data_IF_844143130692
#
_entry.id   IF_844143130692
#
_cell.length_a   1.000
_cell.length_b   1.000
_cell.length_c   1.000
_cell.angle_alpha   90.00
_cell.angle_beta   90.00
_cell.angle_gamma   90.00
#
_symmetry.space_group_name_H-M   'P 1'
#
loop_
_entity.id
_entity.type
_entity.pdbx_description
1 polymer ?
#
# COMPACT_ATOMS: atom_id res chain seq x y z
N UNK A 1 -10.71 36.38 11.49
CA UNK A 1 -11.63 34.99 10.97
C UNK A 1 -10.91 34.06 9.99
N UNK A 2 -10.06 33.25 11.52
CA UNK A 2 -8.18 32.77 11.60
C UNK A 2 -8.61 31.29 12.45
N UNK A 3 -9.36 30.45 11.24
CA UNK A 3 -9.31 29.23 12.46
C UNK A 3 -10.05 27.62 11.73
N UNK A 4 -10.15 28.46 10.10
CA UNK A 4 -10.95 27.35 9.49
C UNK A 4 -10.03 26.46 8.80
N UNK A 5 -8.58 26.70 9.21
CA UNK A 5 -7.45 25.54 7.89
C UNK A 5 -6.61 24.80 8.76
N UNK A 6 -7.55 24.15 10.17
CA UNK A 6 -7.09 22.62 10.74
C UNK A 6 -8.02 22.15 10.62
N UNK A 7 -8.45 21.30 9.89
CA UNK A 7 -9.51 20.21 9.16
C UNK A 7 -8.67 19.54 8.60
N UNK A 8 -7.79 18.70 8.33
CA UNK A 8 -7.44 17.14 7.95
C UNK A 8 -8.76 16.52 8.56
N UNK A 9 -9.92 16.43 7.51
CA UNK A 9 -11.24 15.94 8.42
C UNK A 9 -11.13 14.91 8.89
N UNK A 10 -11.38 14.78 10.49
CA UNK A 10 -11.34 14.00 11.44
C UNK A 10 -11.57 12.43 10.55
N UNK A 11 -12.62 12.26 9.76
CA UNK A 11 -13.14 10.96 9.07
C UNK A 11 -11.94 10.59 8.30
N UNK A 12 -11.33 10.81 7.92
CA UNK A 12 -9.89 9.72 7.18
C UNK A 12 -9.25 9.50 8.39
N UNK A 13 -8.94 9.80 9.52
CA UNK A 13 -8.30 9.21 10.54
C UNK A 13 -8.43 8.04 11.12
N UNK A 14 -10.35 8.21 10.96
CA UNK A 14 -11.21 6.99 11.56
C UNK A 14 -11.15 6.08 10.33
N UNK A 15 -11.55 6.45 8.71
CA UNK A 15 -10.90 5.56 7.79
C UNK A 15 -9.84 4.84 8.09
N UNK A 16 -8.92 5.67 7.93
CA UNK A 16 -7.17 4.92 7.99
C UNK A 16 -7.37 3.70 9.06
N UNK A 17 -7.82 4.47 10.60
CA UNK A 17 -7.89 3.23 11.53
C UNK A 17 -8.88 2.01 11.42
N UNK A 18 -9.88 1.95 10.70
CA UNK A 18 -11.01 1.02 10.04
C UNK A 18 -10.30 0.17 9.17
N UNK A 19 -9.55 0.76 8.25
CA UNK A 19 -8.83 0.08 7.05
C UNK A 19 -7.79 -1.14 8.25
N UNK A 20 -6.88 -0.03 9.07
CA UNK A 20 -5.43 -0.84 10.30
C UNK A 20 -6.61 -1.82 10.50
N UNK A 21 -7.62 -1.90 11.09
CA UNK A 21 -8.19 -2.76 12.16
C UNK A 21 -8.89 -4.23 11.29
N UNK A 22 -9.12 -3.51 10.11
CA UNK A 22 -9.89 -4.70 9.39
C UNK A 22 -8.42 -5.65 8.78
N UNK A 23 -7.15 -5.20 8.85
CA UNK A 23 -6.29 -5.83 8.42
C UNK A 23 -5.81 -6.70 9.34
N UNK A 24 -6.02 -6.06 10.24
CA UNK A 24 -5.46 -6.34 11.71
C UNK A 24 -5.99 -8.10 12.01
N UNK A 25 -7.65 -7.84 11.76
CA UNK A 25 -8.15 -8.54 11.94
C UNK A 25 -8.58 -9.57 11.05
N UNK A 26 -7.91 -9.60 9.58
CA UNK A 26 -7.64 -10.16 8.55
C UNK A 26 -6.61 -10.98 9.20
N UNK A 27 -4.84 -10.26 9.54
CA UNK A 27 -3.85 -11.43 10.35
C UNK A 27 -4.38 -12.20 11.14
N UNK A 28 -5.49 -12.58 12.16
CA UNK A 28 -6.10 -12.92 12.85
C UNK A 28 -6.80 -14.33 12.14
N UNK A 29 -7.78 -14.01 10.90
CA UNK A 29 -8.18 -14.43 10.18
C UNK A 29 -7.46 -15.71 9.66
N UNK A 30 -6.10 -15.02 9.34
CA UNK A 30 -5.18 -16.08 8.30
C UNK A 30 -4.78 -17.07 9.24
N UNK A 31 -3.94 -16.19 10.96
CA UNK A 31 -3.25 -17.30 12.01
C UNK A 31 -4.28 -18.50 12.01
N UNK A 32 -5.83 -18.41 12.34
CA UNK A 32 -7.10 -19.34 12.61
C UNK A 32 -6.95 -19.94 11.46
N UNK A 33 -7.24 -19.52 10.28
CA UNK A 33 -7.66 -20.46 9.11
C UNK A 33 -6.49 -20.69 8.02
N UNK A 34 -6.05 -20.41 7.83
CA UNK A 34 -4.53 -20.01 6.85
C UNK A 34 -3.11 -20.87 7.29
N UNK A 35 -2.26 -21.03 6.28
CA UNK A 35 -0.92 -21.54 6.62
C UNK A 35 0.10 -20.48 7.57
N UNK A 36 0.88 -20.90 7.85
CA UNK A 36 2.06 -20.22 8.51
C UNK A 36 2.61 -18.98 7.66
N UNK A 37 2.81 -19.77 5.85
CA UNK A 37 2.95 -18.64 5.19
C UNK A 37 2.38 -17.65 4.81
N UNK A 38 1.41 -17.86 4.29
CA UNK A 38 0.09 -16.82 4.58
C UNK A 38 0.25 -16.05 5.55
N UNK A 39 0.55 -16.26 6.90
CA UNK A 39 -0.04 -15.46 7.95
C UNK A 39 1.48 -14.62 8.03
N UNK A 40 2.59 -15.58 7.69
CA UNK A 40 3.79 -14.35 7.71
C UNK A 40 3.72 -13.58 6.53
N UNK A 41 3.13 -13.57 5.37
CA UNK A 41 3.10 -12.67 4.36
C UNK A 41 2.54 -11.68 4.76
N UNK A 42 0.83 -11.87 5.14
CA UNK A 42 0.21 -10.54 5.43
C UNK A 42 0.74 -10.19 6.43
N UNK A 43 1.08 -10.55 7.69
CA UNK A 43 1.97 -9.69 8.78
C UNK A 43 2.96 -8.82 8.29
N UNK A 44 3.62 -8.87 7.29
CA UNK A 44 5.19 -8.09 6.85
C UNK A 44 4.23 -7.27 6.32
N UNK A 45 3.27 -7.70 5.33
CA UNK A 45 2.61 -6.14 4.12
C UNK A 45 1.83 -5.67 5.48
N UNK A 46 1.50 -5.77 6.85
CA UNK A 46 0.81 -4.94 6.98
C UNK A 46 1.75 -4.19 7.89
N UNK A 47 2.88 -4.70 8.31
CA UNK A 47 3.96 -4.11 9.40
C UNK A 47 4.49 -2.88 8.07
N UNK A 48 5.00 -3.23 7.07
CA UNK A 48 5.36 -2.20 5.75
C UNK A 48 4.10 -1.48 5.68
N UNK A 49 3.29 -1.57 5.86
CA UNK A 49 1.74 -0.45 5.47
C UNK A 49 2.24 0.73 7.01
N UNK A 50 1.86 -0.02 7.79
CA UNK A 50 2.64 0.82 9.12
C UNK A 50 4.02 1.82 9.26
N UNK A 51 4.91 1.07 8.69
CA UNK A 51 6.03 1.59 8.53
C UNK A 51 6.11 3.23 7.70
N UNK A 52 5.67 2.62 6.46
CA UNK A 52 4.84 3.68 5.39
C UNK A 52 4.12 4.66 6.32
N UNK A 53 3.21 4.86 6.61
CA UNK A 53 1.68 5.34 7.09
C UNK A 53 3.11 6.59 8.84
N UNK A 54 4.35 5.59 9.46
CA UNK A 54 5.05 6.47 10.18
C UNK A 54 5.78 7.58 9.51
N UNK A 55 6.10 6.69 8.74
CA UNK A 55 7.16 7.76 7.45
C UNK A 55 6.96 8.85 7.07
N UNK A 56 5.46 8.55 6.53
CA UNK A 56 4.37 9.89 5.83
C UNK A 56 4.09 10.67 7.02
N UNK A 57 3.47 10.20 8.24
CA UNK A 57 2.84 11.07 9.28
C UNK A 57 4.38 11.62 10.01
N UNK A 58 5.53 11.27 9.76
CA UNK A 58 6.62 11.55 10.79
C UNK A 58 7.56 12.92 9.86
N UNK A 59 6.74 13.01 8.31
CA UNK A 59 7.79 13.98 7.69
C UNK A 59 7.71 15.06 8.05
N UNK A 60 7.16 15.78 9.25
CA UNK A 60 7.21 17.41 9.82
C UNK A 60 8.22 16.90 11.09
N UNK A 61 8.30 16.16 11.48
CA UNK A 61 9.25 15.88 12.96
C UNK A 61 10.49 15.04 12.97
N UNK A 62 10.58 13.62 11.96
CA UNK A 62 12.31 12.89 12.21
C UNK A 62 13.27 13.65 11.23
N UNK A 63 14.12 14.60 11.55
CA UNK A 63 15.28 14.53 11.53
C UNK A 63 16.37 13.46 11.84
N UNK A 64 16.97 12.41 11.80
CA UNK A 64 17.74 11.98 12.52
C UNK A 64 18.49 10.37 11.32
N UNK A 65 19.26 9.56 12.43
CA UNK A 65 20.02 8.66 11.64
C UNK A 65 19.01 7.19 11.45
N UNK A 66 17.78 7.32 11.92
CA UNK A 66 16.26 6.58 12.04
C UNK A 66 16.26 6.33 9.88
N UNK A 67 16.34 7.22 9.25
CA UNK A 67 15.84 7.31 7.61
C UNK A 67 16.68 6.43 6.90
N UNK A 68 17.77 6.29 7.33
CA UNK A 68 18.76 5.02 6.36
C UNK A 68 17.89 3.51 6.76
N UNK A 69 18.03 3.54 8.23
CA UNK A 69 17.23 2.44 8.92
C UNK A 69 15.55 1.74 7.98
N UNK A 70 14.95 2.65 8.06
CA UNK A 70 13.61 2.55 7.05
C UNK A 70 14.24 1.99 6.10
N UNK A 71 14.66 2.67 5.27
CA UNK A 71 15.17 2.55 4.04
C UNK A 71 15.53 1.28 3.36
N UNK A 72 16.80 0.35 4.79
CA UNK A 72 17.02 -1.02 4.03
C UNK A 72 16.12 -1.98 4.99
N UNK A 73 15.30 -1.48 5.60
CA UNK A 73 14.05 -2.11 5.71
C UNK A 73 13.10 -2.46 5.00
N UNK A 74 12.75 -1.20 4.32
CA UNK A 74 11.78 -1.21 2.78
C UNK A 74 12.75 -2.08 1.93
N UNK A 75 14.08 -2.16 1.25
CA UNK A 75 14.61 -2.69 0.37
C UNK A 75 14.82 -4.66 0.93
N UNK A 76 15.11 -4.40 2.70
CA UNK A 76 14.75 -5.91 2.59
C UNK A 76 13.43 -6.89 2.70
N UNK A 77 12.66 -5.92 2.38
CA UNK A 77 11.24 -5.86 2.49
C UNK A 77 10.91 -6.31 0.82
N UNK A 78 11.39 -5.73 -0.16
CA UNK A 78 11.12 -5.66 -1.67
C UNK A 78 11.92 -7.13 -1.66
N UNK A 79 13.25 -7.35 -1.51
CA UNK A 79 13.93 -8.42 -1.32
C UNK A 79 12.92 -9.37 -0.76
N UNK A 80 12.13 -9.62 -0.02
CA UNK A 80 11.56 -10.88 0.87
C UNK A 80 10.25 -11.07 -0.61
N UNK A 81 9.90 -9.65 -0.73
CA UNK A 81 8.24 -10.06 -1.62
C UNK A 81 8.92 -10.44 -2.91
N UNK A 82 10.20 -10.37 -3.61
CA UNK A 82 10.79 -10.79 -5.04
C UNK A 82 11.12 -12.28 -4.74
N UNK A 83 11.39 -12.77 -3.78
CA UNK A 83 11.88 -14.40 -3.12
C UNK A 83 10.42 -15.11 -3.05
N UNK A 84 9.43 -14.17 -2.33
CA UNK A 84 8.17 -14.92 -2.16
C UNK A 84 7.73 -14.88 -3.79
N UNK A 85 7.51 -14.29 -4.71
CA UNK A 85 7.08 -14.24 -6.23
C UNK A 85 7.60 -15.24 -7.35
N UNK A 86 9.17 -15.62 -6.73
CA UNK A 86 10.06 -16.57 -7.18
C UNK A 86 9.48 -17.86 -6.46
N UNK A 87 9.19 -18.05 -5.53
CA UNK A 87 8.75 -19.06 -4.72
C UNK A 87 7.16 -19.30 -5.23
N UNK A 88 6.27 -18.33 -5.37
CA UNK A 88 5.06 -18.96 -6.28
C UNK A 88 4.70 -19.25 -7.93
N UNK A 89 6.05 -18.57 -8.34
CA UNK A 89 6.25 -19.28 -9.64
C UNK A 89 7.06 -20.70 -9.85
N UNK A 90 7.51 -20.77 -8.68
CA UNK A 90 8.21 -22.17 -8.68
C UNK A 90 7.06 -23.45 -8.42
N UNK A 91 5.72 -23.16 -7.63
CA UNK A 91 4.73 -23.72 -7.06
C UNK A 91 3.80 -23.74 -8.30
N UNK A 92 3.60 -23.17 -9.49
CA UNK A 92 3.04 -23.13 -10.58
C UNK A 92 1.11 -22.51 -9.79
N UNK A 93 1.34 -21.62 -8.87
CA UNK A 93 -0.10 -21.03 -8.62
C UNK A 93 -0.01 -19.62 -9.46
N UNK A 94 -0.50 -19.93 -10.70
CA UNK A 94 -0.08 -18.71 -11.29
C UNK A 94 -0.72 -17.29 -11.16
N UNK A 95 -2.28 -17.53 -10.21
CA UNK A 95 -2.89 -16.29 -10.06
C UNK A 95 -2.05 -15.58 -9.00
N UNK A 96 -1.53 -16.16 -7.42
CA UNK A 96 -1.15 -16.07 -6.54
C UNK A 96 0.21 -15.45 -7.02
N UNK A 97 1.18 -15.90 -7.86
CA UNK A 97 2.20 -15.50 -8.42
C UNK A 97 1.63 -13.83 -9.49
N UNK A 98 1.22 -13.70 -10.06
CA UNK A 98 0.58 -12.21 -10.89
C UNK A 98 0.23 -11.42 -9.56
N UNK A 99 -0.18 -11.63 -8.71
CA UNK A 99 -0.81 -10.78 -7.87
C UNK A 99 0.03 -10.66 -6.99
N UNK A 100 1.37 -10.72 -6.34
CA UNK A 100 2.20 -11.02 -5.85
C UNK A 100 3.25 -10.10 -6.82
N UNK A 101 3.63 -10.14 -8.03
CA UNK A 101 3.89 -9.31 -9.33
C UNK A 101 3.63 -7.96 -9.06
N UNK A 102 2.14 -7.86 -9.30
CA UNK A 102 1.32 -6.50 -9.35
C UNK A 102 1.10 -5.69 -8.21
N UNK A 103 1.28 -6.36 -6.93
CA UNK A 103 1.60 -5.67 -5.86
C UNK A 103 2.85 -4.89 -5.80
N UNK A 104 4.10 -5.75 -5.78
CA UNK A 104 5.34 -5.18 -6.20
C UNK A 104 5.59 -4.58 -6.90
N UNK A 105 4.54 -4.08 -7.94
CA UNK A 105 4.66 -3.37 -9.04
C UNK A 105 3.99 -1.75 -8.34
N UNK A 106 3.06 -2.24 -7.47
CA UNK A 106 2.27 -0.97 -6.72
C UNK A 106 3.37 -0.58 -5.73
N UNK A 107 4.29 -1.14 -4.98
CA UNK A 107 4.95 -0.43 -3.63
C UNK A 107 6.24 0.29 -4.88
N UNK A 108 6.72 -0.09 -6.39
CA UNK A 108 7.84 0.37 -6.81
C UNK A 108 6.98 1.38 -7.06
N UNK A 109 6.45 1.60 -8.00
CA UNK A 109 5.05 2.91 -8.23
C UNK A 109 4.94 3.94 -6.84
N UNK A 110 4.32 3.52 -5.79
CA UNK A 110 5.08 4.35 -4.83
C UNK A 110 5.77 4.96 -4.02
N UNK A 111 7.26 3.99 -4.34
CA UNK A 111 8.29 4.94 -3.89
C UNK A 111 9.03 5.93 -4.89
N UNK A 112 8.50 5.15 -5.98
CA UNK A 112 9.04 6.59 -7.42
C UNK A 112 8.28 7.82 -6.86
N UNK A 113 7.04 7.82 -6.80
CA UNK A 113 6.46 8.89 -6.15
C UNK A 113 7.32 9.83 -5.18
N UNK A 114 7.31 9.22 -3.81
CA UNK A 114 8.16 9.53 -2.85
C UNK A 114 9.12 9.97 -2.93
N UNK A 115 10.27 9.14 -4.17
CA UNK A 115 11.47 9.72 -3.92
C UNK A 115 12.16 10.42 -5.39
N UNK A 116 11.32 10.16 -6.10
CA UNK A 116 11.24 10.71 -7.45
C UNK A 116 10.07 11.87 -7.72
N UNK A 117 9.71 12.86 -7.21
CA UNK A 117 8.41 13.44 -7.22
C UNK A 117 8.35 14.11 -8.83
N UNK A 118 9.47 14.89 -8.77
CA UNK A 118 10.20 15.49 -9.89
C UNK A 118 10.55 14.84 -11.34
N UNK A 119 10.70 13.57 -11.70
CA UNK A 119 10.61 12.38 -12.39
C UNK A 119 8.86 11.81 -13.04
N UNK A 120 8.29 11.35 -12.09
CA UNK A 120 6.68 11.46 -11.76
C UNK A 120 6.00 12.37 -12.05
N UNK A 121 6.21 13.74 -11.93
CA UNK A 121 5.70 14.92 -12.28
C UNK A 121 6.07 15.43 -13.84
N UNK A 122 7.21 14.99 -14.25
CA UNK A 122 7.15 15.61 -15.81
C UNK A 122 7.02 13.81 -16.72
N UNK A 123 6.47 12.84 -16.18
CA UNK A 123 5.54 11.88 -17.00
C UNK A 123 4.58 11.53 -16.04
N UNK A 124 3.36 12.54 -15.43
CA UNK A 124 2.26 12.18 -14.74
C UNK A 124 1.29 11.46 -15.86
N UNK A 125 1.27 11.63 -16.97
CA UNK A 125 -0.30 11.37 -17.66
C UNK A 125 0.32 9.70 -17.70
N UNK A 126 1.40 9.47 -17.99
CA UNK A 126 1.70 8.10 -18.06
C UNK A 126 2.08 6.58 -16.48
N UNK A 127 2.59 7.65 -15.78
CA UNK A 127 2.58 7.32 -14.25
C UNK A 127 0.80 7.28 -14.03
N UNK A 128 -0.04 7.97 -14.04
CA UNK A 128 -1.38 7.40 -13.41
C UNK A 128 -1.81 6.39 -14.52
N UNK A 129 -1.71 6.70 -15.65
CA UNK A 129 -1.86 5.32 -16.42
C UNK A 129 -1.03 3.80 -15.92
N UNK A 130 -0.24 3.90 -15.79
CA UNK A 130 0.25 2.91 -15.07
C UNK A 130 -0.17 2.30 -13.90
N UNK A 131 -0.35 3.40 -13.30
CA UNK A 131 -1.05 3.25 -11.83
C UNK A 131 -2.34 2.40 -12.27
N UNK A 132 -2.94 3.13 -12.67
CA UNK A 132 -4.69 3.08 -13.31
C UNK A 132 -4.62 1.47 -13.87
N UNK A 133 -3.94 0.63 -14.70
CA UNK A 133 -3.42 -0.25 -15.06
C UNK A 133 -3.22 -1.45 -14.53
N UNK A 134 -2.33 -1.14 -13.19
CA UNK A 134 -2.07 -1.92 -12.30
C UNK A 134 -3.03 -2.33 -11.46
N UNK A 135 -3.58 -1.31 -10.93
CA UNK A 135 -4.87 -1.31 -9.69
C UNK A 135 -6.14 -1.91 -10.54
N UNK A 136 -6.23 -2.02 -11.93
CA UNK A 136 -7.17 -2.75 -13.23
C UNK A 136 -7.04 -4.25 -12.80
N UNK A 137 -5.85 -4.48 -13.01
CA UNK A 137 -5.27 -5.60 -12.81
C UNK A 137 -5.45 -6.39 -11.82
N UNK A 138 -5.37 -5.81 -10.65
CA UNK A 138 -5.38 -6.52 -9.38
C UNK A 138 -6.92 -6.40 -8.86
N UNK A 139 -7.97 -5.42 -9.27
CA UNK A 139 -8.89 -5.57 -9.34
C UNK A 139 -9.29 -6.92 -10.23
N UNK A 140 -9.58 -6.96 -11.24
CA UNK A 140 -10.00 -8.33 -12.24
C UNK A 140 -8.91 -9.47 -11.22
N UNK A 141 -8.42 -9.82 -10.66
CA UNK A 141 -7.86 -10.61 -9.81
C UNK A 141 -9.29 -10.83 -8.76
N UNK A 142 -9.45 -9.49 -8.12
CA UNK A 142 -10.20 -9.86 -6.99
C UNK A 142 -11.16 -10.54 -7.86
N UNK A 143 -12.34 -10.12 -8.72
CA UNK A 143 -13.07 -10.94 -9.39
C UNK A 143 -13.01 -12.09 -9.71
N UNK A 144 -11.78 -12.71 -10.32
CA UNK A 144 -11.38 -14.03 -10.50
C UNK A 144 -11.54 -14.92 -8.80
N UNK A 145 -11.10 -14.76 -7.89
CA UNK A 145 -10.91 -15.40 -7.27
C UNK A 145 -12.25 -15.43 -6.70
N UNK A 146 -13.13 -14.18 -6.27
CA UNK A 146 -14.33 -14.71 -6.33
C UNK A 146 -15.29 -15.37 -6.96
N UNK A 147 -15.21 -15.72 -8.38
CA UNK A 147 -15.62 -16.32 -9.48
C UNK A 147 -15.38 -17.78 -9.08
N UNK A 148 -14.15 -18.05 -8.86
CA UNK A 148 -13.35 -19.46 -8.43
C UNK A 148 -13.85 -20.09 -7.13
N UNK A 149 -15.01 -19.42 -5.78
CA UNK A 149 -15.20 -19.20 -4.87
C UNK A 149 -13.80 -19.28 -4.06
N UNK A 150 -12.75 -18.78 -4.21
CA UNK A 150 -11.76 -18.54 -3.27
C UNK A 150 -12.33 -17.55 -2.76
N UNK A 151 -12.93 -17.04 -1.64
CA UNK A 151 -13.57 -16.14 -1.07
C UNK A 151 -12.50 -15.59 0.14
N UNK A 152 -11.73 -16.28 0.64
CA UNK A 152 -10.79 -15.34 1.46
C UNK A 152 -9.77 -14.64 0.91
N UNK A 153 -8.90 -15.43 -0.09
CA UNK A 153 -7.77 -14.91 -1.00
C UNK A 153 -8.86 -13.51 -1.93
N UNK A 154 -9.66 -13.34 -2.20
CA UNK A 154 -10.69 -12.46 -2.79
C UNK A 154 -10.85 -10.96 -1.81
N UNK A 155 -10.99 -11.77 -0.40
CA UNK A 155 -11.53 -10.67 0.65
C UNK A 155 -9.77 -10.00 0.86
N UNK A 156 -9.35 -10.89 1.22
CA UNK A 156 -7.24 -10.13 1.56
C UNK A 156 -7.35 -9.51 0.16
N UNK A 157 -7.34 -9.82 -0.84
CA UNK A 157 -6.74 -8.90 -1.98
C UNK A 157 -8.24 -7.62 -1.63
N UNK A 158 -8.98 -7.59 -1.50
CA UNK A 158 -9.53 -6.17 -2.11
C UNK A 158 -9.41 -5.55 -0.49
N UNK A 159 -9.32 -5.96 0.98
CA UNK A 159 -8.89 -5.38 1.24
C UNK A 159 -7.38 -4.64 1.44
N UNK A 160 -6.49 -5.33 0.84
CA UNK A 160 -5.58 -4.63 0.44
C UNK A 160 -5.30 -3.57 -0.56
N UNK A 161 -6.34 -3.48 -1.65
CA UNK A 161 -6.46 -2.55 -3.08
C UNK A 161 -6.97 -1.29 -1.82
N UNK A 162 -7.52 -1.38 -0.98
CA UNK A 162 -8.09 -0.18 -0.20
C UNK A 162 -7.34 0.62 0.87
N UNK A 163 -6.54 -0.85 1.29
CA UNK A 163 -5.28 -0.61 2.17
C UNK A 163 -4.46 0.45 1.50
N UNK A 164 -3.96 0.14 0.26
CA UNK A 164 -2.65 0.42 -0.75
C UNK A 164 -3.72 2.37 -0.96
N UNK A 165 -4.68 2.05 -1.53
CA UNK A 165 -5.25 3.21 -2.27
C UNK A 165 -5.44 4.42 -0.74
N UNK A 166 -5.55 3.70 0.61
CA UNK A 166 -5.79 5.24 1.48
C UNK A 166 -4.53 5.45 1.77
N UNK A 167 -3.48 4.73 1.31
CA UNK A 167 -2.08 5.42 1.55
C UNK A 167 -1.54 6.52 0.76
N UNK A 168 -2.12 5.62 -0.65
CA UNK A 168 -1.65 6.78 -1.76
C UNK A 168 -2.10 8.07 -1.40
N UNK A 169 -3.96 8.57 -1.40
CA UNK A 169 -4.36 9.59 -1.05
C UNK A 169 -3.69 10.39 0.07
N UNK A 170 -3.03 9.70 0.97
CA UNK A 170 -2.51 10.46 2.07
C UNK A 170 -1.11 10.85 1.68
N UNK A 171 -0.53 10.18 1.06
CA UNK A 171 1.00 10.80 0.85
C UNK A 171 0.42 12.11 -0.59
N UNK A 172 -0.56 12.10 -1.27
CA UNK A 172 -1.18 13.38 -2.12
C UNK A 172 -1.49 14.53 -1.70
N UNK A 173 -2.27 14.20 -0.32
CA UNK A 173 -2.58 15.09 0.75
C UNK A 173 -1.45 16.04 1.38
N UNK A 174 -0.58 15.59 1.71
CA UNK A 174 0.92 15.79 1.94
C UNK A 174 1.41 17.16 0.96
N UNK A 175 1.49 16.37 -0.25
CA UNK A 175 1.84 17.57 -0.97
C UNK A 175 1.55 18.79 -1.64
N UNK A 176 0.16 18.56 -1.21
CA UNK A 176 -0.61 20.00 -1.52
C UNK A 176 -0.58 20.83 -1.00
N UNK A 177 -0.58 20.15 0.74
CA UNK A 177 -0.61 21.04 1.65
C UNK A 177 1.32 21.88 1.79
N UNK A 178 2.00 21.25 0.99
CA UNK A 178 3.52 21.84 1.22
C UNK A 178 3.73 22.77 -0.19
N UNK A 179 2.96 22.60 -1.31
CA UNK A 179 2.75 23.38 -2.32
C UNK A 179 1.90 24.58 -2.56
N UNK A 180 1.36 24.63 -1.36
CA UNK A 180 0.49 26.25 -1.10
C UNK A 180 -0.83 26.43 -2.55
N UNK A 181 -1.25 25.33 -2.82
CA UNK A 181 -2.47 25.30 -3.59
C UNK A 181 -3.66 25.04 -2.48
N UNK A 182 -4.40 26.08 -2.87
CA UNK A 182 -5.62 26.44 -2.27
C UNK A 182 -6.27 25.10 -2.31
N UNK A 183 -6.87 24.47 -1.21
CA UNK A 183 -8.37 23.14 -1.29
C UNK A 183 -9.38 24.25 -1.14
N UNK A 184 -9.93 24.03 -2.64
CA UNK A 184 -11.10 24.79 -2.91
C UNK A 184 -12.05 23.55 -2.32
N UNK A 185 -13.08 24.30 -1.85
CA UNK A 185 -14.50 23.70 -0.93
C UNK A 185 -15.05 22.99 -1.77
#
# INVERSE_FOLDING_TARGET
MTALVMRVLPEFRHFKAMVFALLAANLILFHLFGTATQTLDTAAWLVLLVLFELETAGRVRLAGWRQPALRVARLCAGAAVLAAAVGYALETAWLDTVNAWLWLAVVVLLEAEVRFPLLVDRRRTAFVAATGVIYGALFVLVIVWAWRGDWLDAWDALLWLVAFFAIEMNVLGAERERNGYPVHP
#
